data_IF_347553123819
#
_entry.id   IF_347553123819
#
_cell.length_a   1.000
_cell.length_b   1.000
_cell.length_c   1.000
_cell.angle_alpha   90.00
_cell.angle_beta   90.00
_cell.angle_gamma   90.00
#
_symmetry.space_group_name_H-M   'P 1'
#
loop_
_entity.id
_entity.type
_entity.pdbx_description
1 polymer ?
#
# COMPACT_ATOMS: atom_id res chain seq x y z
N UNK A 1 -17.03 -23.62 5.49
CA UNK A 1 -15.73 -24.27 6.36
C UNK A 1 -15.03 -23.38 6.70
N UNK A 2 -14.46 -23.22 8.05
CA UNK A 2 -13.78 -21.97 8.68
C UNK A 2 -12.78 -23.22 9.88
N UNK A 3 -11.95 -22.40 10.08
CA UNK A 3 -10.74 -22.16 11.37
C UNK A 3 -11.34 -23.16 12.53
N UNK A 4 -12.89 -23.27 13.04
CA UNK A 4 -13.39 -23.33 13.94
C UNK A 4 -14.21 -24.93 13.50
N UNK A 5 -14.38 -24.97 12.47
CA UNK A 5 -14.98 -26.57 11.53
C UNK A 5 -14.42 -27.60 12.37
N UNK A 6 -14.96 -28.42 13.41
CA UNK A 6 -14.46 -29.80 13.72
C UNK A 6 -13.56 -30.49 12.56
N UNK A 7 -12.78 -31.69 12.99
CA UNK A 7 -11.95 -32.04 11.87
C UNK A 7 -12.62 -33.39 11.52
N UNK A 8 -13.62 -33.90 12.11
CA UNK A 8 -14.41 -35.13 11.07
C UNK A 8 -15.44 -34.53 10.65
N UNK A 9 -16.30 -33.38 11.00
CA UNK A 9 -17.43 -32.04 10.07
C UNK A 9 -16.35 -32.16 9.08
N UNK A 10 -15.09 -31.58 8.97
CA UNK A 10 -14.24 -31.29 7.55
C UNK A 10 -14.19 -32.28 6.82
N UNK A 11 -13.88 -33.32 7.48
CA UNK A 11 -13.69 -35.16 6.38
C UNK A 11 -14.71 -35.23 5.66
N UNK A 12 -16.15 -34.96 6.80
CA UNK A 12 -17.15 -35.17 6.17
C UNK A 12 -17.56 -34.20 5.01
N UNK A 13 -17.84 -33.45 5.06
CA UNK A 13 -17.80 -31.95 3.82
C UNK A 13 -16.84 -32.19 3.17
N UNK A 14 -15.27 -32.68 2.89
CA UNK A 14 -14.64 -32.63 1.46
C UNK A 14 -15.36 -34.25 1.28
N UNK A 15 -15.59 -35.32 1.71
CA UNK A 15 -15.81 -36.84 1.46
C UNK A 15 -17.17 -36.55 0.30
N UNK A 16 -18.40 -35.74 1.17
CA UNK A 16 -19.79 -35.61 0.68
C UNK A 16 -19.12 -34.44 -1.07
N UNK A 17 -18.22 -33.83 -1.19
CA UNK A 17 -17.91 -33.00 -2.18
C UNK A 17 -17.17 -33.68 -3.19
N UNK A 18 -16.47 -34.72 -2.53
CA UNK A 18 -15.60 -35.42 -3.68
C UNK A 18 -16.58 -36.75 -4.38
N UNK A 19 -17.73 -37.01 -3.46
CA UNK A 19 -19.06 -38.16 -4.37
C UNK A 19 -19.82 -37.11 -4.97
N UNK A 20 -19.76 -35.67 -5.04
CA UNK A 20 -20.59 -34.75 -6.33
C UNK A 20 -21.74 -34.72 -4.99
N UNK A 21 -22.08 -35.39 -3.74
CA UNK A 21 -22.77 -34.71 -3.09
C UNK A 21 -23.31 -33.22 -2.69
N UNK A 22 -22.10 -32.92 -2.71
CA UNK A 22 -22.03 -31.21 -2.11
C UNK A 22 -21.17 -30.73 -3.31
N UNK A 23 -22.11 -29.83 -3.96
CA UNK A 23 -21.15 -29.40 -5.43
C UNK A 23 -20.49 -27.78 -4.86
N UNK A 24 -20.42 -26.72 -4.28
CA UNK A 24 -19.89 -26.21 -3.58
C UNK A 24 -19.43 -26.10 -2.59
N UNK A 25 -18.70 -26.06 -2.02
CA UNK A 25 -17.74 -25.89 -0.44
C UNK A 25 -17.33 -24.43 -0.28
N UNK A 26 -18.10 -23.39 0.49
CA UNK A 26 -17.23 -21.79 0.23
C UNK A 26 -16.30 -22.24 2.14
N UNK A 27 -15.02 -21.99 1.89
CA UNK A 27 -13.96 -21.81 2.91
C UNK A 27 -13.40 -20.49 2.70
N UNK A 28 -12.81 -20.40 4.65
CA UNK A 28 -12.27 -19.21 4.67
C UNK A 28 -10.74 -19.59 5.32
N UNK A 29 -9.47 -19.65 4.21
CA UNK A 29 -8.28 -19.70 4.59
C UNK A 29 -8.27 -20.96 5.13
N UNK A 30 -8.77 -22.23 4.85
CA UNK A 30 -8.95 -23.37 5.32
C UNK A 30 -8.31 -24.73 4.17
N UNK A 31 -8.75 -24.34 3.40
CA UNK A 31 -8.50 -24.94 1.87
C UNK A 31 -7.52 -24.78 1.19
N UNK A 32 -6.54 -23.70 1.98
CA UNK A 32 -5.06 -23.41 0.73
C UNK A 32 -4.33 -24.29 0.94
N UNK A 33 -4.31 -25.02 2.04
CA UNK A 33 -3.48 -26.49 1.89
C UNK A 33 -4.03 -27.76 2.42
N UNK A 34 -3.61 -28.90 2.16
CA UNK A 34 -4.23 -30.14 2.49
C UNK A 34 -5.21 -30.53 1.48
N UNK A 35 -5.66 -29.70 0.67
CA UNK A 35 -6.96 -30.00 -0.05
C UNK A 35 -6.35 -30.41 -1.81
N UNK A 36 -6.99 -31.68 -2.45
CA UNK A 36 -6.81 -32.39 -3.16
C UNK A 36 -7.91 -33.12 -3.95
N UNK A 37 -8.89 -32.33 -3.55
CA UNK A 37 -10.47 -32.71 -4.76
C UNK A 37 -10.38 -32.21 -6.51
N UNK A 38 -11.17 -33.35 -7.17
CA UNK A 38 -11.63 -32.13 -8.24
C UNK A 38 -12.41 -30.88 -8.28
N UNK A 39 -10.97 -30.13 -8.48
CA UNK A 39 -12.15 -28.58 -8.47
C UNK A 39 -12.17 -28.06 -9.91
N UNK A 40 -13.23 -27.60 -10.44
CA UNK A 40 -13.90 -27.78 -11.72
C UNK A 40 -13.80 -26.13 -11.84
N UNK A 41 -14.44 -25.22 -11.06
CA UNK A 41 -14.37 -24.08 -11.06
C UNK A 41 -14.26 -23.64 -8.81
N UNK A 42 -13.64 -21.91 -9.56
CA UNK A 42 -13.21 -21.36 -8.11
C UNK A 42 -14.15 -20.06 -8.16
N UNK A 43 -14.64 -20.07 -7.20
CA UNK A 43 -14.53 -18.29 -6.86
C UNK A 43 -14.14 -17.75 -6.11
N UNK A 44 -13.39 -16.80 -6.84
CA UNK A 44 -12.13 -16.18 -5.44
C UNK A 44 -12.79 -14.59 -5.08
N UNK A 45 -13.65 -14.47 -3.59
CA UNK A 45 -13.95 -13.60 -3.40
C UNK A 45 -12.69 -12.87 -2.03
N UNK A 46 -11.49 -13.09 -2.28
CA UNK A 46 -10.96 -12.23 -1.13
C UNK A 46 -9.57 -11.54 -1.75
N UNK A 47 -9.77 -10.12 -1.72
CA UNK A 47 -9.02 -8.87 -2.05
C UNK A 47 -7.58 -9.86 -1.14
N UNK A 48 -6.48 -9.75 -2.21
CA UNK A 48 -5.04 -10.23 -2.06
C UNK A 48 -4.12 -9.53 -2.72
N UNK A 49 -2.93 -9.15 -1.99
CA UNK A 49 -2.07 -8.33 -2.33
C UNK A 49 -0.31 -9.32 -2.92
N UNK A 50 -0.84 -10.66 -2.21
CA UNK A 50 0.22 -11.87 -1.93
C UNK A 50 0.02 -12.48 -3.52
N UNK A 51 0.49 -12.58 -4.82
CA UNK A 51 0.77 -13.58 -5.83
C UNK A 51 0.85 -14.81 -5.60
N UNK A 52 1.98 -15.13 -4.66
CA UNK A 52 1.71 -16.35 -4.05
C UNK A 52 0.27 -17.21 -3.51
N UNK A 53 0.02 -16.45 -2.38
CA UNK A 53 -1.60 -16.51 -2.34
C UNK A 53 -2.53 -16.85 -3.45
N UNK A 54 -3.05 -15.76 -4.25
CA UNK A 54 -3.49 -15.40 -6.03
C UNK A 54 -3.25 -17.19 -6.43
N UNK A 55 -2.03 -17.59 -6.62
CA UNK A 55 -1.83 -18.60 -7.67
C UNK A 55 -2.00 -19.92 -6.57
N UNK A 56 -1.64 -20.10 -5.40
CA UNK A 56 -1.87 -21.17 -4.74
C UNK A 56 -3.72 -21.14 -4.58
N UNK A 57 -4.28 -20.34 -4.65
CA UNK A 57 -6.14 -20.21 -4.18
C UNK A 57 -6.42 -21.12 -5.53
N UNK A 58 -5.99 -20.28 -7.19
CA UNK A 58 -6.08 -20.99 -8.17
C UNK A 58 -5.61 -21.94 -8.68
N UNK A 59 -3.93 -22.01 -8.47
CA UNK A 59 -3.92 -23.11 -8.41
C UNK A 59 -4.88 -24.52 -8.02
N UNK A 60 -5.07 -24.99 -7.02
CA UNK A 60 -6.50 -25.77 -6.95
C UNK A 60 -7.32 -26.19 -7.76
N UNK A 61 -8.07 -25.39 -8.55
CA UNK A 61 -8.68 -25.78 -9.70
C UNK A 61 -7.81 -26.17 -11.14
N UNK A 62 -6.71 -25.64 -11.05
CA UNK A 62 -6.02 -26.08 -12.51
C UNK A 62 -5.28 -27.32 -12.49
N UNK A 63 -5.77 -28.17 -11.57
CA UNK A 63 -4.94 -29.36 -11.46
C UNK A 63 -5.56 -30.19 -12.63
N UNK A 64 -5.20 -31.39 -13.05
CA UNK A 64 -5.96 -31.83 -14.42
C UNK A 64 -6.78 -32.89 -13.27
N UNK A 65 -7.83 -33.28 -13.90
CA UNK A 65 -8.81 -34.68 -13.65
C UNK A 65 -9.42 -35.03 -15.06
N UNK A 66 -9.64 -36.40 -15.02
CA UNK A 66 -10.31 -36.91 -15.97
C UNK A 66 -11.57 -36.57 -16.24
N UNK A 67 -12.26 -36.11 -17.43
CA UNK A 67 -12.80 -35.79 -18.06
C UNK A 67 -12.74 -33.71 -17.84
N UNK A 68 -11.64 -32.99 -17.40
CA UNK A 68 -11.96 -31.91 -17.16
C UNK A 68 -10.81 -31.53 -17.98
N UNK A 69 -11.29 -30.67 -18.99
CA UNK A 69 -10.42 -29.83 -20.01
C UNK A 69 -10.76 -28.31 -19.75
N UNK A 70 -11.40 -27.92 -18.91
CA UNK A 70 -11.32 -26.15 -18.01
C UNK A 70 -11.50 -26.43 -17.15
N UNK A 71 -10.94 -24.86 -16.31
CA UNK A 71 -11.45 -25.07 -15.22
C UNK A 71 -12.03 -23.07 -15.23
N UNK A 72 -13.21 -23.48 -14.63
CA UNK A 72 -13.92 -22.03 -14.62
C UNK A 72 -13.26 -20.79 -13.42
N UNK A 73 -12.47 -19.63 -13.70
CA UNK A 73 -12.44 -18.48 -12.09
C UNK A 73 -12.87 -17.71 -12.47
N UNK A 74 -13.63 -17.04 -11.29
CA UNK A 74 -14.43 -16.01 -11.43
C UNK A 74 -13.44 -15.22 -9.59
N UNK A 75 -12.67 -14.01 -10.76
CA UNK A 75 -12.02 -13.30 -9.76
C UNK A 75 -13.61 -12.28 -8.77
N UNK A 76 -13.86 -12.18 -8.05
CA UNK A 76 -15.05 -11.01 -7.56
C UNK A 76 -13.92 -10.23 -6.67
N UNK A 77 -12.68 -10.22 -7.10
CA UNK A 77 -11.42 -9.51 -5.69
C UNK A 77 -10.99 -8.67 -6.14
N UNK A 78 -11.14 -7.83 -8.05
CA UNK A 78 -10.30 -7.78 -8.58
C UNK A 78 -8.69 -7.84 -8.54
N UNK A 79 -8.20 -9.51 -8.26
CA UNK A 79 -6.98 -9.81 -8.19
C UNK A 79 -6.20 -9.95 -9.29
N UNK A 80 -7.13 -10.33 -10.40
CA UNK A 80 -6.53 -10.03 -11.79
C UNK A 80 -6.19 -8.30 -12.42
N UNK A 81 -7.16 -7.71 -12.06
CA UNK A 81 -6.36 -6.22 -12.45
C UNK A 81 -5.55 -5.70 -11.71
N UNK A 82 -4.64 -6.35 -10.24
CA UNK A 82 -3.64 -5.95 -9.27
C UNK A 82 -2.49 -6.73 -9.60
N UNK A 83 -2.60 -7.87 -9.99
CA UNK A 83 -1.92 -8.90 -9.91
C UNK A 83 -1.26 -9.54 -11.17
N UNK A 84 -2.22 -9.72 -12.24
CA UNK A 84 -2.03 -10.22 -13.46
C UNK A 84 -2.46 -11.48 -13.74
N UNK A 85 -2.69 -11.96 -15.06
CA UNK A 85 -3.70 -13.45 -15.06
C UNK A 85 -2.58 -14.66 -14.30
N UNK A 86 -3.17 -15.29 -13.35
CA UNK A 86 -2.16 -16.60 -12.48
C UNK A 86 -1.38 -17.28 -13.57
N UNK A 87 -1.80 -17.82 -14.63
CA UNK A 87 -0.69 -18.18 -15.68
C UNK A 87 0.47 -17.24 -16.22
N UNK A 88 0.31 -15.84 -16.35
CA UNK A 88 1.12 -15.24 -16.88
C UNK A 88 2.15 -14.79 -15.50
N UNK A 89 2.23 -15.13 -14.20
CA UNK A 89 2.97 -15.22 -13.12
C UNK A 89 4.02 -16.02 -13.15
N UNK A 90 5.56 -16.11 -14.01
CA UNK A 90 6.23 -16.42 -13.67
C UNK A 90 7.46 -15.85 -12.76
N UNK A 91 8.70 -17.19 -12.06
CA UNK A 91 9.84 -16.50 -11.34
C UNK A 91 10.89 -17.31 -11.79
N UNK A 92 11.60 -16.51 -12.98
CA UNK A 92 13.11 -16.72 -13.24
C UNK A 92 13.98 -17.36 -12.34
N UNK A 93 14.01 -16.74 -11.15
CA UNK A 93 14.84 -16.85 -10.43
C UNK A 93 14.02 -17.31 -9.23
N UNK A 94 14.52 -17.92 -7.85
CA UNK A 94 14.05 -18.49 -6.60
C UNK A 94 14.96 -17.59 -5.88
N UNK A 95 14.32 -16.14 -4.98
CA UNK A 95 14.91 -15.53 -4.25
C UNK A 95 15.40 -16.37 -3.55
N UNK A 96 17.15 -16.28 -3.26
CA UNK A 96 17.59 -16.46 -2.14
C UNK A 96 17.71 -16.07 -1.20
N UNK A 97 17.98 -17.58 -0.16
CA UNK A 97 17.69 -17.72 1.56
C UNK A 97 18.92 -16.42 2.05
N UNK A 98 18.09 -15.30 2.30
CA UNK A 98 18.96 -14.47 2.90
C UNK A 98 20.62 -14.70 3.51
N UNK A 99 21.49 -14.44 3.17
CA UNK A 99 22.59 -14.14 3.86
C UNK A 99 22.80 -12.55 3.77
N UNK A 100 21.97 -11.74 4.24
CA UNK A 100 21.56 -10.40 4.83
C UNK A 100 22.00 -9.03 3.93
N UNK A 101 21.62 -9.39 2.19
CA UNK A 101 21.11 -7.80 1.23
C UNK A 101 19.88 -7.99 1.36
N UNK A 102 19.16 -6.60 1.45
CA UNK A 102 17.81 -6.60 1.65
C UNK A 102 17.90 -5.50 -0.14
N UNK A 103 18.98 -5.08 -0.64
CA UNK A 103 18.62 -4.77 -2.13
C UNK A 103 18.57 -5.57 -3.08
N UNK A 104 18.67 -6.80 -3.18
CA UNK A 104 18.61 -7.65 -4.34
C UNK A 104 17.32 -7.43 -4.87
N UNK A 105 16.33 -7.66 -3.64
CA UNK A 105 15.01 -7.98 -3.85
C UNK A 105 13.92 -6.60 -4.27
N UNK A 106 15.04 -5.18 -3.95
CA UNK A 106 13.90 -4.46 -4.47
C UNK A 106 14.51 -4.05 -5.60
N UNK A 107 15.63 -4.30 -6.38
CA UNK A 107 16.41 -4.37 -7.65
C UNK A 107 14.95 -5.25 -8.42
N UNK A 108 15.09 -6.29 -8.26
CA UNK A 108 14.13 -7.56 -9.22
C UNK A 108 13.13 -6.99 -9.13
N UNK A 109 12.39 -6.98 -8.10
CA UNK A 109 11.08 -6.31 -8.05
C UNK A 109 10.78 -5.18 -8.51
N UNK A 110 11.76 -4.36 -8.58
CA UNK A 110 11.70 -2.76 -9.59
C UNK A 110 12.04 -3.28 -11.14
N UNK A 111 12.55 -4.44 -11.50
CA UNK A 111 12.75 -4.65 -13.06
C UNK A 111 11.57 -5.09 -13.30
N UNK A 112 11.08 -5.69 -12.31
CA UNK A 112 9.26 -6.45 -12.97
C UNK A 112 8.41 -5.48 -12.76
N UNK A 113 8.11 -4.38 -13.44
CA UNK A 113 6.77 -4.08 -13.97
C UNK A 113 6.71 -4.56 -15.12
N UNK A 114 5.88 -5.62 -15.56
CA UNK A 114 5.29 -6.32 -16.21
C UNK A 114 3.84 -5.65 -16.19
N UNK A 115 3.87 -5.02 -17.36
CA UNK A 115 2.46 -4.38 -17.88
C UNK A 115 1.07 -5.10 -17.36
N UNK A 116 0.25 -4.67 -16.72
CA UNK A 116 -0.73 -5.77 -16.24
C UNK A 116 -1.62 -5.74 -16.50
N UNK A 117 -2.74 -6.54 -17.02
CA UNK A 117 -4.04 -6.26 -18.23
C UNK A 117 -4.66 -5.17 -17.57
N UNK A 118 -5.40 -5.12 -18.94
CA UNK A 118 -6.40 -3.71 -18.74
C UNK A 118 -7.53 -4.18 -19.23
N UNK A 119 -8.49 -4.01 -18.84
CA UNK A 119 -10.15 -3.69 -18.94
C UNK A 119 -10.45 -3.27 -20.44
N UNK A 120 -10.78 -4.15 -21.39
CA UNK A 120 -11.63 -3.03 -22.02
C UNK A 120 -12.87 -2.38 -21.83
N UNK A 121 -13.00 -1.01 -22.25
CA UNK A 121 -13.59 -0.11 -21.95
C UNK A 121 -15.01 0.04 -22.52
N UNK A 122 -15.40 -1.18 -23.96
CA UNK A 122 -16.72 -1.37 -24.49
C UNK A 122 -16.93 -2.54 -23.93
N UNK A 123 -16.62 -3.76 -23.72
CA UNK A 123 -17.09 -4.83 -23.46
C UNK A 123 -16.54 -5.70 -21.85
N UNK A 124 -15.17 -5.10 -21.45
CA UNK A 124 -15.21 -5.67 -19.94
C UNK A 124 -14.49 -6.61 -19.70
N UNK A 125 -13.57 -6.79 -21.16
CA UNK A 125 -13.26 -8.15 -21.38
C UNK A 125 -11.75 -7.47 -20.96
N UNK A 126 -11.04 -8.12 -20.16
CA UNK A 126 -9.76 -8.08 -19.55
C UNK A 126 -8.46 -8.52 -20.71
N UNK A 127 -8.42 -7.25 -21.12
CA UNK A 127 -7.29 -7.83 -22.03
C UNK A 127 -5.80 -7.98 -21.41
N UNK A 128 -4.75 -8.83 -22.54
CA UNK A 128 -3.75 -8.97 -21.85
C UNK A 128 -2.70 -7.82 -21.95
N UNK A 129 -1.36 -7.70 -21.39
CA UNK A 129 -0.59 -6.35 -21.39
C UNK A 129 -0.16 -6.53 -22.86
N UNK A 130 -0.35 -5.05 -23.15
CA UNK A 130 -0.02 -4.63 -24.78
C UNK A 130 -0.97 -4.45 -25.57
N UNK A 131 -1.79 -5.33 -25.23
CA UNK A 131 -3.16 -5.59 -26.70
C UNK A 131 -3.94 -4.34 -26.31
N UNK A 132 -3.18 -3.61 -27.99
CA UNK A 132 -4.50 -2.59 -28.49
C UNK A 132 -5.56 -2.59 -28.39
N UNK A 133 -5.92 -3.32 -29.64
CA UNK A 133 -6.94 -3.72 -30.26
C UNK A 133 -8.08 -4.75 -29.41
N UNK A 134 -8.92 -4.71 -28.49
CA UNK A 134 -9.74 -6.00 -27.90
C UNK A 134 -9.96 -7.32 -28.98
N UNK A 135 -9.37 -8.34 -28.19
CA UNK A 135 -9.48 -9.54 -28.86
C UNK A 135 -11.05 -10.63 -28.70
N UNK A 136 -11.68 -10.05 -27.73
CA UNK A 136 -12.95 -10.46 -27.80
C UNK A 136 -13.97 -8.92 -29.05
N UNK A 137 -14.09 -7.98 -29.03
CA UNK A 137 -14.97 -7.42 -29.35
C UNK A 137 -14.37 -6.19 -30.79
N UNK A 138 -13.17 -6.38 -30.89
CA UNK A 138 -12.30 -5.49 -31.70
C UNK A 138 -12.68 -3.94 -31.34
N UNK A 139 -13.08 -3.58 -29.84
CA UNK A 139 -12.57 -2.24 -29.80
C UNK A 139 -11.22 -2.15 -29.92
N UNK A 140 -10.75 -0.66 -30.43
CA UNK A 140 -9.79 0.45 -30.57
C UNK A 140 -10.20 1.30 -29.87
N UNK A 141 -9.21 1.76 -28.49
CA UNK A 141 -9.58 2.90 -28.12
C UNK A 141 -9.36 3.98 -28.99
N UNK A 142 -9.74 4.85 -29.63
CA UNK A 142 -9.52 6.30 -30.18
C UNK A 142 -8.55 6.62 -29.31
N UNK A 143 -7.28 6.98 -29.22
CA UNK A 143 -5.89 7.88 -28.80
C UNK A 143 -7.04 9.03 -29.23
N UNK A 144 -7.27 10.24 -28.43
CA UNK A 144 -7.99 11.36 -28.76
C UNK A 144 -7.04 11.75 -30.35
N UNK A 145 -7.80 12.20 -31.18
CA UNK A 145 -7.19 12.97 -32.32
C UNK A 145 -5.93 13.58 -31.74
N UNK A 146 -5.06 13.50 -32.58
CA UNK A 146 -4.22 14.11 -32.39
C UNK A 146 -4.17 15.00 -33.22
N UNK A 147 -4.59 16.46 -32.26
CA UNK A 147 -5.25 18.44 -32.54
C UNK A 147 -3.91 18.28 -33.23
N UNK A 148 -4.01 18.77 -34.81
CA UNK A 148 -3.02 18.90 -35.56
C UNK A 148 -1.70 20.13 -34.38
N UNK A 149 -0.97 19.70 -33.82
CA UNK A 149 -0.42 20.85 -33.54
C UNK A 149 1.25 21.23 -34.67
N UNK A 150 0.74 22.33 -34.92
CA UNK A 150 1.89 23.29 -35.68
C UNK A 150 3.06 22.73 -35.82
N UNK A 151 3.67 22.35 -36.55
CA UNK A 151 4.90 21.46 -35.60
C UNK A 151 6.27 22.82 -36.39
N UNK A 152 5.32 23.69 -36.91
CA UNK A 152 6.82 24.92 -36.87
C UNK A 152 6.47 25.98 -35.34
N UNK A 153 5.69 25.51 -34.51
CA UNK A 153 5.92 26.02 -33.34
C UNK A 153 6.16 24.64 -32.74
N UNK A 154 7.73 24.47 -32.25
CA UNK A 154 8.81 23.30 -31.93
C UNK A 154 7.88 23.15 -29.98
N UNK A 155 6.91 22.20 -30.16
CA UNK A 155 6.67 21.55 -28.91
C UNK A 155 7.94 21.52 -27.83
N UNK A 156 8.33 21.90 -27.40
CA UNK A 156 9.05 21.33 -25.73
C UNK A 156 8.42 21.36 -25.14
N UNK A 157 8.38 19.93 -24.62
CA UNK A 157 8.32 19.35 -22.96
C UNK A 157 8.08 20.90 -22.07
N UNK A 158 6.70 21.07 -21.72
CA UNK A 158 6.16 22.11 -21.14
C UNK A 158 6.93 21.93 -19.57
N UNK A 159 8.27 21.81 -19.61
CA UNK A 159 8.85 21.47 -17.71
C UNK A 159 7.56 22.71 -17.63
N UNK A 160 7.31 22.57 -16.11
CA UNK A 160 6.61 23.20 -15.64
C UNK A 160 7.02 24.69 -15.53
N UNK A 161 7.19 25.80 -16.73
CA UNK A 161 7.93 26.56 -17.28
C UNK A 161 7.74 27.29 -15.30
N UNK A 162 8.63 27.72 -14.51
CA UNK A 162 8.85 29.00 -13.81
C UNK A 162 8.08 30.19 -13.58
N UNK A 163 6.86 29.59 -13.18
CA UNK A 163 6.00 30.99 -12.86
C UNK A 163 6.54 31.68 -12.23
N UNK A 164 6.94 32.88 -13.80
CA UNK A 164 7.88 34.35 -13.04
C UNK A 164 6.73 34.70 -12.42
N UNK A 165 6.32 35.07 -11.02
CA UNK A 165 6.11 35.71 -10.27
C UNK A 165 6.36 37.18 -10.17
N UNK A 166 5.31 38.54 -10.81
CA UNK A 166 5.50 39.65 -10.88
C UNK A 166 5.50 40.06 -9.26
N UNK A 167 6.08 41.50 -9.30
CA UNK A 167 6.04 42.16 -7.69
C UNK A 167 4.52 41.97 -7.25
N UNK A 168 3.73 42.57 -8.35
CA UNK A 168 2.58 42.57 -7.58
C UNK A 168 1.39 41.06 -7.15
N UNK A 169 2.38 40.04 -7.51
CA UNK A 169 1.84 38.57 -7.60
C UNK A 169 2.53 38.57 -6.01
N UNK A 170 3.93 38.58 -5.79
CA UNK A 170 4.23 38.78 -4.82
C UNK A 170 3.46 39.67 -3.18
N UNK A 171 3.59 40.37 -3.68
CA UNK A 171 2.86 41.31 -2.98
C UNK A 171 1.20 41.11 -2.10
N UNK A 172 0.48 40.77 -3.55
CA UNK A 172 -1.12 39.98 -3.35
C UNK A 172 -0.55 38.48 -1.76
N UNK A 173 0.16 38.06 -2.43
CA UNK A 173 0.80 36.69 -1.49
C UNK A 173 1.00 37.30 -0.14
N UNK A 174 1.73 38.36 0.12
CA UNK A 174 2.55 38.78 1.30
C UNK A 174 1.43 39.35 2.11
N UNK A 175 0.88 40.35 1.53
CA UNK A 175 -0.92 40.37 2.17
C UNK A 175 -1.68 39.47 2.86
N UNK A 176 -1.51 38.39 2.06
CA UNK A 176 -2.52 37.37 2.44
C UNK A 176 -1.85 36.62 3.60
N UNK A 177 -0.29 36.64 3.46
CA UNK A 177 0.20 36.31 5.09
C UNK A 177 0.10 36.86 5.77
N UNK A 178 -0.30 38.28 6.03
CA UNK A 178 -0.98 39.45 6.73
C UNK A 178 -1.68 39.09 7.47
N UNK A 179 -2.48 38.98 6.12
CA UNK A 179 -4.43 38.33 6.75
C UNK A 179 -4.52 37.45 7.45
N UNK A 180 -3.85 36.14 7.73
CA UNK A 180 -3.60 35.48 8.10
C UNK A 180 -3.51 35.51 9.08
N UNK A 181 -2.28 36.43 9.46
CA UNK A 181 -1.38 36.61 10.92
C UNK A 181 -2.50 37.36 11.88
N UNK A 182 -3.33 38.30 11.03
CA UNK A 182 -4.54 39.24 12.21
C UNK A 182 -5.44 38.02 12.50
N UNK A 183 -5.76 37.53 11.36
CA UNK A 183 -7.00 36.14 11.63
C UNK A 183 -6.52 35.18 12.94
N UNK A 184 -4.91 34.91 12.55
CA UNK A 184 -4.87 34.08 13.88
C UNK A 184 -4.66 34.91 15.17
N UNK A 185 -4.23 35.92 15.29
CA UNK A 185 -4.03 36.39 16.51
C UNK A 185 -5.50 36.71 17.22
N UNK A 186 -6.66 36.72 16.52
CA UNK A 186 -7.70 36.97 16.61
C UNK A 186 -8.28 35.88 16.93
N UNK A 187 -7.86 34.65 16.78
CA UNK A 187 -8.37 33.78 17.14
C UNK A 187 -7.94 32.75 18.48
N UNK A 188 -6.61 34.07 19.09
CA UNK A 188 -5.84 33.46 20.33
C UNK A 188 -4.98 32.68 20.11
N UNK A 189 -4.22 32.13 18.59
CA UNK A 189 -2.83 31.42 18.23
C UNK A 189 -2.19 32.48 17.19
N UNK A 190 -1.39 33.48 18.02
CA UNK A 190 -1.09 34.28 17.16
C UNK A 190 0.63 33.78 16.50
N UNK A 191 0.55 34.16 15.36
CA UNK A 191 1.92 33.54 14.29
C UNK A 191 2.72 34.82 14.54
N UNK A 192 3.93 34.27 14.61
CA UNK A 192 4.99 35.72 14.73
C UNK A 192 5.42 36.31 12.82
N UNK A 193 6.08 36.94 13.03
CA UNK A 193 6.81 38.11 11.93
C UNK A 193 7.38 37.30 10.85
N UNK A 194 8.02 36.47 12.11
CA UNK A 194 9.25 35.14 11.26
C UNK A 194 8.28 34.31 10.61
N UNK A 195 7.63 34.18 11.24
CA UNK A 195 6.70 32.64 10.67
C UNK A 195 6.72 33.28 9.61
N UNK A 196 5.93 34.41 9.23
CA UNK A 196 5.13 34.89 8.02
C UNK A 196 6.39 35.00 7.06
N UNK A 197 7.62 35.61 7.57
CA UNK A 197 8.93 35.94 6.83
C UNK A 197 9.18 34.31 5.86
N UNK A 198 9.31 33.37 7.11
CA UNK A 198 9.54 31.79 6.56
C UNK A 198 8.62 31.57 5.39
N UNK A 199 7.35 32.03 5.53
CA UNK A 199 6.42 30.89 4.66
C UNK A 199 6.77 31.77 3.40
N UNK A 200 6.51 33.02 3.04
CA UNK A 200 6.58 34.09 2.20
C UNK A 200 8.41 33.21 1.28
N UNK A 201 9.26 33.11 2.10
CA UNK A 201 10.84 33.03 1.80
C UNK A 201 10.67 31.46 1.00
N UNK A 202 9.69 30.34 1.80
CA UNK A 202 9.58 28.90 1.11
C UNK A 202 8.31 28.57 -0.50
N UNK A 203 7.96 29.76 -0.37
CA UNK A 203 7.24 30.21 -1.79
C UNK A 203 8.30 30.42 -3.11
N UNK A 204 8.70 31.89 -2.26
CA UNK A 204 9.38 32.89 -3.72
C UNK A 204 10.98 32.65 -3.56
N UNK A 205 11.96 31.64 -2.55
CA UNK A 205 13.09 31.92 -2.41
C UNK A 205 13.83 33.44 -2.18
N UNK A 206 13.18 34.10 -1.78
CA UNK A 206 13.41 35.84 -1.30
C UNK A 206 12.61 36.03 -0.41
N UNK A 207 13.21 37.00 0.28
CA UNK A 207 12.54 37.74 2.12
C UNK A 207 11.21 38.88 1.24
N UNK A 208 10.69 39.40 1.72
CA UNK A 208 9.24 40.05 1.39
C UNK A 208 9.68 41.45 2.01
N UNK A 209 11.08 42.05 1.22
CA UNK A 209 11.65 43.34 1.61
C UNK A 209 11.04 44.35 -0.23
N UNK A 210 10.69 45.45 0.81
CA UNK A 210 9.88 46.58 0.23
C UNK A 210 8.73 46.14 -0.30
N UNK A 211 8.19 45.57 0.32
CA UNK A 211 6.45 45.20 0.36
C UNK A 211 5.86 45.77 1.73
N UNK A 212 4.65 46.02 1.13
CA UNK A 212 3.45 46.67 2.16
C UNK A 212 2.93 45.75 3.07
N UNK A 213 2.46 45.96 4.08
CA UNK A 213 1.65 45.35 4.69
C UNK A 213 0.30 45.41 5.01
N UNK A 214 -0.20 45.82 4.26
CA UNK A 214 -1.75 45.50 3.80
C UNK A 214 -2.75 44.43 3.70
N UNK A 215 -3.38 43.31 5.12
CA UNK A 215 -3.87 42.28 4.71
C UNK A 215 -4.73 42.24 3.78
N UNK A 216 -4.52 41.11 2.68
CA UNK A 216 -5.75 41.22 1.78
C UNK A 216 -6.01 39.47 2.29
N UNK A 217 -7.98 39.32 2.43
CA UNK A 217 -8.46 38.03 2.31
C UNK A 217 -7.59 37.07 1.62
N UNK A 218 -7.88 35.84 2.18
CA UNK A 218 -6.76 34.29 2.17
C UNK A 218 -7.77 33.57 0.88
N UNK A 219 -6.97 33.44 -0.42
CA UNK A 219 -7.07 32.72 -1.50
C UNK A 219 -6.89 31.18 -0.96
N UNK A 220 -7.72 30.25 -1.51
CA UNK A 220 -8.05 28.70 -1.52
C UNK A 220 -6.48 27.86 -2.18
N UNK A 221 -5.40 28.97 -2.41
CA UNK A 221 -4.14 28.61 -3.29
C UNK A 221 -3.18 29.07 -2.10
N UNK A 222 -3.39 30.14 -0.99
CA UNK A 222 -2.26 30.49 0.01
C UNK A 222 -2.91 29.68 0.80
N UNK A 223 -3.98 29.40 1.21
CA UNK A 223 -4.62 28.68 2.40
C UNK A 223 -4.04 26.64 2.58
N UNK A 224 -3.94 26.37 1.52
CA UNK A 224 -3.69 25.10 0.60
C UNK A 224 -1.94 24.94 1.07
N UNK A 225 -1.11 25.97 0.80
CA UNK A 225 0.19 26.53 1.23
C UNK A 225 0.53 25.90 2.22
N UNK A 226 -0.20 26.83 3.07
CA UNK A 226 0.18 26.99 4.58
C UNK A 226 -0.48 26.09 5.21
N UNK A 227 -1.43 24.93 5.03
CA UNK A 227 -1.95 24.05 5.11
C UNK A 227 -0.99 22.70 5.09
N UNK A 228 -0.34 22.98 3.67
CA UNK A 228 0.67 21.43 3.31
C UNK A 228 2.08 22.05 4.30
N UNK A 229 2.38 22.94 4.73
CA UNK A 229 3.63 23.31 5.29
C UNK A 229 3.55 23.06 6.92
N UNK A 230 1.82 22.98 7.64
CA UNK A 230 1.40 22.13 8.33
C UNK A 230 1.95 21.34 8.56
N UNK A 231 0.98 20.21 7.82
CA UNK A 231 1.03 19.02 7.65
C UNK A 231 2.86 18.16 7.63
N UNK A 232 3.86 18.91 6.90
CA UNK A 232 4.56 18.50 6.67
C UNK A 232 5.70 18.92 8.08
N UNK A 233 5.35 20.30 8.84
CA UNK A 233 5.83 20.25 10.25
C UNK A 233 5.63 19.13 11.07
N UNK A 234 4.36 18.76 10.84
CA UNK A 234 3.67 17.94 12.17
C UNK A 234 4.61 16.08 11.53
N UNK A 235 4.21 16.05 10.06
CA UNK A 235 4.91 15.07 9.94
C UNK A 235 6.55 14.83 10.37
N UNK A 236 7.22 16.10 10.20
CA UNK A 236 8.79 16.08 10.52
C UNK A 236 8.89 15.80 12.12
N UNK A 237 8.00 16.29 13.13
CA UNK A 237 8.14 15.73 14.24
C UNK A 237 7.68 14.46 14.81
N UNK A 238 6.75 14.03 14.22
CA UNK A 238 6.60 12.62 14.17
C UNK A 238 7.81 12.17 13.87
N UNK A 239 8.48 12.12 12.69
CA UNK A 239 9.30 11.11 12.41
C UNK A 239 11.00 11.68 13.50
N UNK A 240 11.10 12.66 13.70
CA UNK A 240 12.15 12.65 15.16
C UNK A 240 12.01 12.08 16.04
N UNK A 241 10.68 12.02 16.82
CA UNK A 241 10.40 11.82 17.73
C UNK A 241 10.19 9.99 17.61
N UNK A 242 9.91 9.47 16.69
CA UNK A 242 10.23 7.98 16.40
C UNK A 242 11.93 7.73 16.01
N UNK A 243 12.14 8.51 15.96
CA UNK A 243 14.49 8.45 15.45
C UNK A 243 14.39 8.51 17.26
N UNK A 244 14.29 9.50 18.10
CA UNK A 244 14.70 9.70 19.27
C UNK A 244 14.12 8.22 20.44
N UNK A 245 13.30 7.70 20.28
CA UNK A 245 12.51 6.28 20.63
C UNK A 245 13.71 5.60 20.02
N UNK A 246 13.95 5.39 18.90
CA UNK A 246 15.10 4.20 18.31
C UNK A 246 16.76 4.51 18.93
N UNK A 247 16.81 5.70 19.36
CA UNK A 247 18.25 6.31 19.74
C UNK A 247 18.53 6.08 21.26
N UNK A 248 17.53 6.32 22.10
CA UNK A 248 17.44 5.70 23.85
C UNK A 248 18.41 4.67 23.69
N UNK A 249 19.52 4.31 24.47
CA UNK A 249 20.35 2.89 24.47
C UNK A 249 19.25 2.35 25.81
N UNK A 250 18.78 1.24 25.25
CA UNK A 250 18.25 0.10 26.38
C UNK A 250 19.07 -0.14 27.43
N UNK A 251 18.77 0.37 28.35
CA UNK A 251 20.02 0.21 29.89
C UNK A 251 19.94 -1.39 29.92
N UNK A 252 20.65 -1.96 29.57
CA UNK A 252 20.49 -3.70 29.47
C UNK A 252 20.69 -3.76 31.47
N UNK A 253 19.74 -4.67 31.76
CA UNK A 253 19.61 -4.96 33.08
C UNK A 253 20.61 -6.32 33.09
N UNK A 254 21.60 -6.55 33.99
CA UNK A 254 22.24 -7.63 33.75
C UNK A 254 21.51 -8.70 33.84
N UNK A 255 22.11 -9.54 32.96
CA UNK A 255 21.42 -10.98 32.81
C UNK A 255 21.56 -12.03 34.18
N UNK A 256 20.41 -11.89 34.90
CA UNK A 256 20.08 -12.69 36.17
C UNK A 256 20.60 -14.24 35.87
N UNK A 257 21.78 -14.73 36.42
CA UNK A 257 22.78 -16.02 35.98
C UNK A 257 22.02 -16.99 35.73
N UNK A 258 21.79 -18.29 34.66
CA UNK A 258 20.59 -19.42 34.23
C UNK A 258 20.92 -20.12 35.39
N UNK A 259 21.56 -20.43 36.39
CA UNK A 259 21.84 -21.43 37.39
C UNK A 259 20.62 -21.55 38.52
N UNK A 260 19.21 -20.71 38.52
CA UNK A 260 18.51 -20.86 39.13
C UNK A 260 17.49 -21.05 38.44
N UNK A 261 17.37 -22.13 37.33
CA UNK A 261 16.19 -22.82 36.31
C UNK A 261 16.70 -24.02 36.63
N UNK A 262 17.20 -24.90 37.79
CA UNK A 262 16.81 -26.27 38.28
C UNK A 262 15.40 -26.28 39.39
N UNK A 263 14.08 -27.20 39.04
CA UNK A 263 13.40 -27.43 40.14
C UNK A 263 13.65 -28.35 41.06
N UNK A 264 14.96 -28.33 40.92
CA UNK A 264 15.82 -29.61 42.16
C UNK A 264 15.86 -28.64 43.53
N UNK A 265 16.51 -27.83 43.08
CA UNK A 265 17.31 -27.31 44.66
C UNK A 265 16.23 -26.42 45.42
N UNK A 266 14.66 -26.09 44.86
CA UNK A 266 13.69 -25.64 45.86
C UNK A 266 13.22 -27.14 46.37
N UNK A 267 13.24 -28.22 46.20
CA UNK A 267 12.73 -29.22 47.05
C UNK A 267 13.46 -29.81 48.21
N UNK A 268 14.97 -29.33 48.21
CA UNK A 268 15.83 -29.80 49.18
C UNK A 268 15.47 -28.75 50.47
N UNK A 269 15.67 -27.71 50.30
CA UNK A 269 15.09 -27.08 51.70
C UNK A 269 13.63 -26.38 52.05
N UNK A 270 12.77 -26.75 52.25
CA UNK A 270 11.72 -26.28 52.66
C UNK A 270 11.16 -27.79 53.63
N UNK A 271 12.02 -27.95 54.57
CA UNK A 271 11.12 -28.68 56.09
C UNK A 271 10.27 -27.86 56.19
N UNK A 272 8.82 -28.48 56.63
CA UNK A 272 8.33 -27.90 57.74
C UNK A 272 8.57 -28.05 58.66
N UNK A 273 8.90 -26.96 59.69
CA UNK A 273 8.97 -26.66 61.20
C UNK A 273 7.47 -26.92 61.72
N UNK A 274 7.06 -28.23 62.43
CA UNK A 274 6.04 -28.43 63.33
C UNK A 274 5.68 -27.22 64.07
N UNK A 275 4.55 -26.73 64.50
CA UNK A 275 3.89 -26.07 65.39
C UNK A 275 2.32 -26.55 65.34
N UNK A 276 2.00 -27.23 67.11
CA UNK A 276 1.33 -27.82 67.83
C UNK A 276 0.28 -26.80 68.33
N UNK A 277 -1.11 -27.28 68.84
CA UNK A 277 -2.59 -26.47 69.18
C UNK A 277 -2.81 -25.59 68.23
#
# INVERSE_FOLDING_TARGET
MTAGTPHDERQLIIHRFEQGATKVIVNVGVLVAGFDSDVRCIIYARPTKSEIRWIQCVGRGLRTAPGKDTCLIFDHSGSVHRLGFPDAIEYDSLPGTSDGMKDSKVQERAKRVEKLPKECTQCHFMKPAGVYVCPKCGHKPLSGEDVEVDSSRGLKKVSKKERKYTKEDKQRWWSQIKYYQRQRTSMGKPVSDGWCGHTYKSKFGTWPNGLQDYPIEISPEVSNFIKSKQIAFAKGREKQQKQQETSEPQIALPSINPALKSSEYLRQHITPAGGSL
#
